data_IF_309705772962
#
_entry.id   IF_309705772962
#
_cell.length_a   1.000
_cell.length_b   1.000
_cell.length_c   1.000
_cell.angle_alpha   90.00
_cell.angle_beta   90.00
_cell.angle_gamma   90.00
#
_symmetry.space_group_name_H-M   'P 1'
#
loop_
_entity.id
_entity.type
_entity.pdbx_description
1 polymer ?
#
# COMPACT_ATOMS: atom_id res chain seq x y z
N UNK A 1 12.49 43.24 18.20
CA UNK A 1 12.14 41.73 16.99
C UNK A 1 12.65 42.08 15.62
N UNK A 2 14.16 42.45 15.73
CA UNK A 2 14.59 42.31 14.55
C UNK A 2 16.06 41.77 14.46
N UNK A 3 16.24 40.65 14.12
CA UNK A 3 17.84 40.49 13.63
C UNK A 3 17.97 38.79 13.10
N UNK A 4 16.52 37.97 12.86
CA UNK A 4 15.79 37.28 12.12
C UNK A 4 16.53 37.07 10.44
N UNK A 5 15.91 37.93 10.00
CA UNK A 5 15.24 38.02 8.25
C UNK A 5 16.64 38.39 7.69
N UNK A 6 18.13 38.66 8.24
CA UNK A 6 18.94 38.94 7.03
C UNK A 6 19.60 37.34 6.59
N UNK A 7 19.35 36.31 7.42
CA UNK A 7 20.23 35.25 7.16
C UNK A 7 19.45 34.75 6.28
N UNK A 8 18.08 34.42 5.79
CA UNK A 8 17.47 34.19 4.72
C UNK A 8 17.37 34.72 3.54
N UNK A 9 18.77 36.05 2.64
CA UNK A 9 18.73 36.02 1.37
C UNK A 9 18.70 35.08 0.86
N UNK A 10 17.47 34.76 -0.53
CA UNK A 10 17.95 34.17 -1.78
C UNK A 10 19.39 33.65 -1.82
N UNK A 11 20.04 34.14 -1.93
CA UNK A 11 21.68 33.94 -1.86
C UNK A 11 22.24 32.89 -1.14
N UNK A 12 21.22 32.96 0.34
CA UNK A 12 21.80 32.38 1.01
C UNK A 12 21.18 30.67 1.14
N UNK A 13 20.24 30.86 1.01
CA UNK A 13 19.71 29.34 0.56
C UNK A 13 20.06 28.61 -0.88
N UNK A 14 20.65 29.55 -1.89
CA UNK A 14 20.78 28.73 -2.92
C UNK A 14 22.42 27.87 -2.55
N UNK A 15 23.08 28.82 -2.02
CA UNK A 15 24.19 28.47 -1.31
C UNK A 15 24.44 27.11 -0.56
N UNK A 16 22.91 26.75 0.50
CA UNK A 16 22.51 26.44 1.46
C UNK A 16 22.36 24.58 0.72
N UNK A 17 21.61 25.18 -0.49
CA UNK A 17 20.87 23.86 -1.20
C UNK A 17 22.31 23.37 -2.38
N UNK A 18 22.75 24.24 -2.73
CA UNK A 18 24.15 23.76 -3.48
C UNK A 18 25.52 23.12 -2.40
N UNK A 19 25.57 23.24 -1.38
CA UNK A 19 26.07 22.96 0.01
C UNK A 19 25.48 21.76 0.23
N UNK A 20 24.49 21.29 0.17
CA UNK A 20 23.69 19.60 0.93
C UNK A 20 23.72 18.93 -0.52
N UNK A 21 23.55 19.26 -1.76
CA UNK A 21 23.42 18.59 -2.91
C UNK A 21 25.21 18.02 -3.05
N UNK A 22 26.10 18.69 -3.13
CA UNK A 22 27.50 18.56 -2.40
C UNK A 22 27.76 17.90 -1.77
N UNK A 23 27.48 17.84 -0.69
CA UNK A 23 27.79 16.95 0.74
C UNK A 23 27.42 15.64 0.36
N UNK A 24 26.16 15.40 -0.23
CA UNK A 24 25.50 14.01 -0.86
C UNK A 24 26.49 13.27 -1.42
N UNK A 25 26.45 13.85 -2.62
CA UNK A 25 27.31 13.46 -3.68
C UNK A 25 28.75 13.13 -3.28
N UNK A 26 29.55 14.38 -2.43
CA UNK A 26 30.94 13.76 -1.56
C UNK A 26 30.74 12.69 -1.16
N UNK A 27 29.39 12.62 -0.17
CA UNK A 27 29.47 11.42 0.83
C UNK A 27 29.04 9.93 -0.09
N UNK A 28 28.27 10.33 -1.00
CA UNK A 28 28.17 8.86 -2.20
C UNK A 28 29.52 8.31 -2.82
N UNK A 29 30.50 9.12 -2.62
CA UNK A 29 31.65 8.95 -3.11
C UNK A 29 32.61 8.46 -2.06
N UNK A 30 32.59 9.41 -1.15
CA UNK A 30 33.11 8.48 -0.35
C UNK A 30 32.93 7.22 0.25
N UNK A 31 31.76 6.73 0.58
CA UNK A 31 31.40 5.66 0.81
C UNK A 31 31.63 4.71 -0.43
N UNK A 32 31.48 5.02 -1.92
CA UNK A 32 32.04 3.97 -2.64
C UNK A 32 33.59 3.81 -2.48
N UNK A 33 34.37 4.67 -2.36
CA UNK A 33 35.84 4.49 -2.06
C UNK A 33 36.02 3.88 -0.53
N UNK A 34 35.47 3.95 -0.08
CA UNK A 34 35.47 2.84 1.24
C UNK A 34 35.36 1.60 1.02
N UNK A 35 33.70 1.66 -0.04
CA UNK A 35 33.61 0.14 -0.45
C UNK A 35 34.39 -0.71 -1.17
N UNK A 36 35.31 0.37 -2.12
CA UNK A 36 36.12 -0.75 -2.94
C UNK A 36 37.28 -1.40 -1.33
N UNK A 37 37.61 -0.70 -0.31
CA UNK A 37 39.12 -0.98 0.53
C UNK A 37 37.93 -2.08 1.39
N UNK A 38 36.76 -2.44 1.95
CA UNK A 38 36.04 -3.49 2.36
C UNK A 38 35.91 -4.54 2.08
N UNK A 39 35.75 -4.27 0.23
CA UNK A 39 35.49 -5.58 -0.61
C UNK A 39 36.97 -6.70 -0.63
N UNK A 40 38.22 -6.15 -0.26
CA UNK A 40 39.09 -6.41 0.02
C UNK A 40 39.96 -7.24 1.04
N UNK A 41 39.42 -7.51 2.53
CA UNK A 41 39.87 -7.81 3.35
C UNK A 41 38.84 -8.64 3.95
N UNK A 42 37.88 -9.66 3.71
CA UNK A 42 37.64 -10.52 4.58
C UNK A 42 37.08 -11.86 3.72
N UNK A 43 38.07 -12.56 3.45
CA UNK A 43 38.36 -14.36 3.02
C UNK A 43 39.20 -14.83 4.44
N UNK A 44 38.32 -15.85 4.91
CA UNK A 44 38.99 -15.86 6.03
C UNK A 44 38.84 -15.44 7.36
N UNK A 45 37.54 -15.71 8.31
CA UNK A 45 37.73 -16.68 9.83
C UNK A 45 36.30 -16.60 10.12
N UNK A 46 35.83 -17.61 10.79
CA UNK A 46 34.62 -17.53 11.16
C UNK A 46 34.37 -17.27 12.83
N UNK A 47 33.69 -16.99 13.66
CA UNK A 47 33.09 -17.48 15.01
C UNK A 47 32.14 -16.47 15.30
N UNK A 48 30.92 -16.59 16.19
CA UNK A 48 29.76 -15.71 16.42
C UNK A 48 30.06 -14.62 17.25
N UNK A 49 29.02 -13.87 17.36
CA UNK A 49 29.20 -12.58 17.86
C UNK A 49 27.59 -11.77 17.73
N UNK A 50 26.31 -11.71 19.27
CA UNK A 50 25.01 -11.83 18.92
C UNK A 50 24.99 -10.30 18.91
N UNK A 51 23.79 -9.92 18.05
CA UNK A 51 23.12 -8.89 17.67
C UNK A 51 21.97 -9.06 17.69
N UNK A 52 21.19 -7.88 18.84
CA UNK A 52 20.09 -8.01 18.97
C UNK A 52 18.66 -7.58 17.86
N UNK A 53 17.66 -8.76 17.68
CA UNK A 53 16.98 -8.62 17.11
C UNK A 53 15.65 -7.70 17.79
N UNK A 54 15.30 -6.71 17.43
CA UNK A 54 14.52 -6.18 17.88
C UNK A 54 13.04 -6.92 16.82
N UNK A 55 12.18 -7.61 17.25
CA UNK A 55 11.35 -8.33 16.36
C UNK A 55 10.31 -7.73 16.27
N UNK A 56 10.03 -6.94 14.99
CA UNK A 56 8.32 -6.80 14.17
C UNK A 56 8.62 -7.48 13.21
N UNK A 57 7.59 -8.29 14.12
CA UNK A 57 6.54 -9.33 13.13
C UNK A 57 6.43 -9.17 11.71
N UNK A 58 6.91 -9.43 10.70
CA UNK A 58 6.47 -9.35 9.34
C UNK A 58 4.68 -9.82 9.02
N UNK A 59 3.62 -8.91 9.18
CA UNK A 59 2.37 -9.76 8.69
C UNK A 59 2.75 -9.60 6.86
N UNK A 60 2.42 -11.15 6.88
CA UNK A 60 3.32 -11.87 5.97
C UNK A 60 2.21 -11.38 4.58
N UNK A 61 2.54 -10.08 3.72
CA UNK A 61 2.22 -10.23 2.43
C UNK A 61 2.27 -11.51 1.47
N UNK A 62 1.41 -12.13 1.59
CA UNK A 62 1.12 -13.45 1.04
C UNK A 62 1.18 -13.18 -0.75
N UNK A 63 2.57 -13.64 -0.69
CA UNK A 63 2.95 -14.05 -2.43
C UNK A 63 1.84 -14.85 -2.98
N UNK A 64 1.48 -14.56 -4.15
CA UNK A 64 0.62 -15.72 -5.17
C UNK A 64 1.35 -16.71 -5.27
N UNK A 65 1.19 -18.00 -4.46
CA UNK A 65 1.37 -18.89 -4.68
C UNK A 65 0.30 -20.23 -4.03
N UNK A 66 0.06 -20.99 -4.58
CA UNK A 66 -0.92 -22.17 -4.00
C UNK A 66 0.37 -22.83 -3.01
N UNK A 67 0.32 -22.39 -1.72
CA UNK A 67 1.24 -23.07 -0.88
C UNK A 67 0.32 -24.43 -0.64
N UNK A 68 1.10 -25.17 -1.74
CA UNK A 68 1.31 -26.65 -1.39
C UNK A 68 2.03 -26.38 0.28
N UNK A 69 1.61 -26.74 1.50
CA UNK A 69 2.00 -27.19 2.68
C UNK A 69 2.86 -28.28 2.56
N UNK A 70 4.15 -28.56 1.65
CA UNK A 70 4.72 -30.05 1.62
C UNK A 70 5.43 -30.12 3.30
N UNK A 71 4.25 -30.80 4.20
CA UNK A 71 5.05 -31.20 4.94
C UNK A 71 5.59 -32.39 4.24
N UNK A 72 6.76 -32.20 4.79
CA UNK A 72 7.79 -33.63 4.68
C UNK A 72 7.47 -34.27 5.44
N UNK A 73 6.01 -34.91 5.87
CA UNK A 73 5.92 -36.32 6.32
C UNK A 73 4.43 -36.70 5.89
N UNK A 74 4.59 -38.48 5.55
CA UNK A 74 3.57 -39.01 5.38
C UNK A 74 2.24 -38.48 4.20
N UNK A 75 2.20 -37.92 3.51
CA UNK A 75 1.30 -38.44 2.07
C UNK A 75 -0.18 -37.38 2.48
N UNK A 76 -0.68 -37.06 3.55
CA UNK A 76 -1.55 -36.07 3.49
C UNK A 76 -2.22 -34.52 2.70
N UNK A 77 -2.93 -34.40 2.09
CA UNK A 77 -2.57 -33.17 1.13
C UNK A 77 -3.45 -32.67 2.39
N UNK A 78 -3.75 -31.67 2.95
CA UNK A 78 -4.70 -30.60 3.40
C UNK A 78 -4.90 -29.88 2.57
N UNK A 79 -6.53 -29.82 2.30
CA UNK A 79 -7.56 -28.71 0.99
C UNK A 79 -8.06 -27.72 2.02
N UNK A 80 -7.18 -26.42 2.00
CA UNK A 80 -8.00 -25.28 2.48
C UNK A 80 -8.79 -24.61 1.87
N UNK A 81 -10.03 -24.78 2.29
CA UNK A 81 -11.46 -24.27 1.54
C UNK A 81 -11.45 -22.78 2.86
N UNK A 82 -11.39 -22.40 3.76
CA UNK A 82 -11.78 -21.25 4.83
C UNK A 82 -11.99 -20.24 4.55
N UNK A 83 -10.42 -19.88 3.53
CA UNK A 83 -10.87 -18.61 3.36
C UNK A 83 -11.00 -18.74 1.51
N UNK A 84 -11.95 -17.36 1.50
CA UNK A 84 -12.54 -16.89 0.23
C UNK A 84 -11.37 -16.51 -0.36
N UNK A 85 -10.32 -17.03 -0.83
CA UNK A 85 -9.17 -16.53 -1.55
C UNK A 85 -9.67 -16.72 -3.19
N UNK A 86 -9.37 -15.42 -4.10
CA UNK A 86 -10.47 -16.14 -5.44
C UNK A 86 -8.88 -16.40 -6.13
N UNK A 87 -8.08 -17.14 -6.06
CA UNK A 87 -6.99 -17.88 -6.73
C UNK A 87 -7.64 -19.12 -8.23
N UNK A 88 -8.63 -18.81 -8.18
CA UNK A 88 -9.75 -19.88 -9.35
C UNK A 88 -9.64 -18.82 -10.59
N UNK A 89 -9.55 -17.49 -10.43
CA UNK A 89 -9.10 -16.55 -11.71
C UNK A 89 -7.76 -16.63 -12.21
N UNK A 90 -7.04 -17.01 -12.01
CA UNK A 90 -5.65 -16.84 -12.15
C UNK A 90 -5.45 -17.33 -13.65
N UNK A 91 -6.02 -18.52 -13.87
CA UNK A 91 -5.68 -18.80 -15.37
C UNK A 91 -6.35 -17.85 -16.45
N UNK A 92 -7.73 -17.61 -16.31
CA UNK A 92 -8.11 -16.69 -17.09
C UNK A 92 -7.08 -15.04 -16.93
N UNK A 93 -6.52 -14.53 -15.80
CA UNK A 93 -5.83 -13.50 -16.03
C UNK A 93 -3.99 -13.77 -16.87
N UNK A 94 -4.13 -15.14 -16.70
CA UNK A 94 -2.67 -15.55 -17.34
C UNK A 94 -2.97 -15.61 -18.71
N UNK A 95 -4.28 -16.18 -19.61
CA UNK A 95 -4.53 -16.16 -20.84
C UNK A 95 -4.89 -14.89 -21.55
N UNK A 96 -4.95 -13.72 -20.51
CA UNK A 96 -5.29 -12.32 -21.36
C UNK A 96 -3.50 -11.73 -21.69
N UNK A 97 -2.97 -12.76 -21.45
CA UNK A 97 -1.22 -12.18 -21.76
C UNK A 97 -1.38 -10.32 -21.73
N UNK A 98 -0.55 -10.15 -23.16
CA UNK A 98 -0.26 -8.19 -23.00
C UNK A 98 -1.39 -7.07 -22.73
N UNK A 99 -2.51 -8.12 -22.67
CA UNK A 99 -4.30 -7.38 -23.02
C UNK A 99 -4.23 -6.97 -21.91
N UNK A 100 -3.68 -7.38 -20.28
CA UNK A 100 -3.57 -6.84 -19.32
C UNK A 100 -1.64 -7.10 -18.55
N UNK A 101 -1.42 -6.47 -18.82
CA UNK A 101 0.22 -5.87 -19.34
C UNK A 101 -0.12 -4.31 -18.60
N UNK A 102 0.40 -3.75 -17.48
CA UNK A 102 0.42 -2.22 -17.29
C UNK A 102 1.88 -1.87 -17.00
N UNK A 103 2.53 -0.86 -17.77
CA UNK A 103 3.45 -0.27 -17.31
C UNK A 103 3.36 1.20 -16.99
N UNK A 104 4.31 1.11 -15.37
CA UNK A 104 4.27 2.08 -14.53
C UNK A 104 5.65 2.81 -14.91
N UNK A 105 6.21 3.96 -15.51
CA UNK A 105 7.04 4.55 -15.36
C UNK A 105 7.50 5.20 -13.89
N UNK A 106 8.57 5.23 -13.77
CA UNK A 106 9.25 5.57 -12.49
C UNK A 106 9.13 7.32 -11.69
N UNK A 107 8.17 7.98 -13.08
CA UNK A 107 7.48 9.42 -12.51
C UNK A 107 6.32 9.57 -12.17
N UNK A 108 5.34 8.13 -12.50
CA UNK A 108 4.00 8.18 -12.45
C UNK A 108 3.88 8.07 -11.73
N UNK A 109 2.82 8.90 -10.83
CA UNK A 109 1.69 8.75 -9.43
C UNK A 109 3.05 8.87 -8.28
N UNK A 110 4.42 9.90 -7.95
CA UNK A 110 4.78 10.96 -7.24
C UNK A 110 3.92 11.83 -6.30
N UNK A 111 2.88 12.62 -6.98
CA UNK A 111 1.77 13.00 -6.43
C UNK A 111 1.27 12.23 -5.55
N UNK A 112 0.82 13.23 -4.23
CA UNK A 112 -0.26 12.17 -3.18
C UNK A 112 -1.78 12.86 -4.34
N UNK A 113 -1.87 13.79 -4.71
CA UNK A 113 -3.07 14.04 -5.53
C UNK A 113 -3.14 13.87 -6.84
N UNK A 114 -4.62 12.81 -7.22
CA UNK A 114 -4.89 12.86 -8.24
C UNK A 114 -5.84 13.71 -9.30
N UNK A 115 -6.93 14.11 -8.60
CA UNK A 115 -7.77 14.89 -8.67
C UNK A 115 -8.49 15.95 -7.75
N UNK A 116 -7.32 17.09 -7.11
CA UNK A 116 -8.00 18.05 -6.61
C UNK A 116 -9.25 18.15 -6.67
N UNK A 117 -10.04 18.19 -7.72
CA UNK A 117 -11.25 18.74 -7.82
C UNK A 117 -12.72 18.12 -7.75
N UNK A 118 -11.96 16.70 -7.35
CA UNK A 118 -12.82 15.16 -6.52
C UNK A 118 -13.19 15.79 -5.49
N UNK A 119 -14.45 15.09 -4.92
CA UNK A 119 -13.88 15.06 -3.34
C UNK A 119 -13.36 14.12 -2.65
N UNK A 120 -13.49 12.93 -3.22
CA UNK A 120 -12.06 11.80 -3.01
C UNK A 120 -10.90 12.30 -4.21
N UNK A 121 -9.86 13.43 -3.81
CA UNK A 121 -9.31 13.87 -4.39
C UNK A 121 -7.48 12.47 -4.71
N UNK A 122 -7.62 11.49 -3.99
CA UNK A 122 -6.54 10.55 -4.52
C UNK A 122 -7.16 9.49 -5.48
N UNK A 123 -8.60 9.70 -6.01
CA UNK A 123 -9.29 8.75 -7.12
C UNK A 123 -8.61 9.05 -8.35
N UNK A 124 -7.93 8.27 -8.48
CA UNK A 124 -7.74 8.21 -10.32
C UNK A 124 -8.56 8.41 -10.94
N UNK A 125 -8.73 9.39 -12.37
CA UNK A 125 -9.49 9.70 -12.63
C UNK A 125 -10.11 8.64 -14.19
N UNK A 126 -8.84 8.36 -14.27
CA UNK A 126 -8.81 6.50 -15.35
C UNK A 126 -9.89 5.79 -14.83
N UNK A 127 -9.49 5.37 -13.65
CA UNK A 127 -9.96 4.34 -12.27
C UNK A 127 -11.56 4.45 -11.99
N UNK A 128 -11.92 5.96 -12.10
CA UNK A 128 -13.08 6.40 -12.05
C UNK A 128 -13.85 6.09 -13.10
N UNK A 129 -13.73 6.20 -14.08
CA UNK A 129 -14.39 6.19 -15.75
C UNK A 129 -14.48 4.62 -15.39
N UNK A 130 -13.44 3.97 -15.26
CA UNK A 130 -13.38 2.26 -15.81
C UNK A 130 -14.34 1.95 -15.00
N UNK A 131 -14.87 1.77 -13.58
CA UNK A 131 -15.69 1.82 -12.55
C UNK A 131 -17.41 1.93 -13.11
N UNK A 132 -17.39 3.29 -13.71
CA UNK A 132 -18.47 3.48 -13.98
C UNK A 132 -18.69 2.55 -15.50
N UNK A 133 -17.78 2.33 -16.44
CA UNK A 133 -18.32 1.68 -17.62
C UNK A 133 -18.43 0.22 -17.34
N UNK A 134 -17.84 -0.34 -16.25
CA UNK A 134 -18.41 -1.84 -15.66
C UNK A 134 -19.63 -1.84 -15.61
N UNK A 135 -20.10 -0.90 -14.22
CA UNK A 135 -21.24 -0.99 -13.60
C UNK A 135 -22.35 -0.55 -14.62
N UNK A 136 -22.44 0.22 -16.17
CA UNK A 136 -23.10 0.77 -17.01
C UNK A 136 -23.21 -0.92 -17.99
N UNK A 137 -22.08 -1.30 -18.40
CA UNK A 137 -21.83 -2.89 -19.02
C UNK A 137 -22.41 -4.04 -18.42
N UNK A 138 -22.52 -4.20 -17.17
CA UNK A 138 -23.02 -5.19 -16.27
C UNK A 138 -24.05 -5.02 -16.24
N UNK A 139 -24.69 -3.33 -15.85
CA UNK A 139 -26.11 -3.21 -15.24
C UNK A 139 -26.41 -4.10 -13.91
N UNK A 140 -25.54 -4.27 -13.27
CA UNK A 140 -25.96 -4.19 -11.55
C UNK A 140 -25.56 -3.20 -10.96
N UNK A 141 -25.39 -2.04 -11.17
CA UNK A 141 -25.34 -1.04 -10.55
C UNK A 141 -25.24 0.61 -11.38
N UNK A 142 -26.26 1.37 -10.57
CA UNK A 142 -26.72 2.74 -11.02
C UNK A 142 -25.33 3.58 -9.95
N UNK A 143 -24.53 4.60 -11.48
CA UNK A 143 -23.33 5.30 -10.91
C UNK A 143 -23.77 6.73 -11.12
N UNK A 144 -24.96 7.30 -12.29
CA UNK A 144 -25.41 8.41 -12.25
C UNK A 144 -25.46 9.33 -11.19
N UNK A 145 -25.00 10.87 -10.78
CA UNK A 145 -25.55 11.26 -9.67
C UNK A 145 -24.84 10.62 -8.41
N UNK A 146 -23.84 10.15 -8.31
CA UNK A 146 -23.10 9.44 -7.03
C UNK A 146 -21.88 9.84 -6.87
N UNK A 147 -21.25 10.32 -6.27
CA UNK A 147 -19.75 10.24 -5.71
C UNK A 147 -19.00 9.05 -5.85
N UNK A 148 -18.02 8.52 -6.02
CA UNK A 148 -16.86 7.27 -6.17
C UNK A 148 -15.74 7.73 -5.03
N UNK A 149 -15.87 6.69 -4.09
CA UNK A 149 -14.91 6.88 -3.30
C UNK A 149 -14.27 5.58 -3.09
N UNK A 150 -12.53 5.32 -3.16
CA UNK A 150 -12.21 3.99 -2.91
C UNK A 150 -11.37 4.24 -1.83
N UNK A 151 -10.77 2.78 -1.77
CA UNK A 151 -10.59 2.32 -0.29
C UNK A 151 -9.56 0.81 -0.66
N UNK A 152 -8.20 0.56 0.12
CA UNK A 152 -8.24 -0.17 0.40
C UNK A 152 -9.22 -1.64 1.14
N UNK A 153 -9.70 -1.92 -0.31
CA UNK A 153 -10.55 -3.07 -0.10
C UNK A 153 -12.18 -2.55 0.24
N UNK A 154 -12.74 -2.98 0.37
CA UNK A 154 -14.31 -3.47 0.97
C UNK A 154 -14.30 -3.28 2.64
N UNK A 155 -13.50 -3.89 3.57
CA UNK A 155 -13.18 -3.22 4.98
C UNK A 155 -12.90 -1.93 4.95
N UNK A 156 -12.38 -1.30 4.28
CA UNK A 156 -11.76 -0.03 4.83
C UNK A 156 -13.03 0.94 4.54
N UNK A 157 -13.75 0.55 3.22
CA UNK A 157 -15.03 1.35 2.88
C UNK A 157 -16.33 1.04 3.49
N UNK A 158 -16.28 0.06 4.50
CA UNK A 158 -16.94 -0.50 5.39
C UNK A 158 -17.17 0.05 6.87
N UNK A 159 -15.77 0.20 6.80
CA UNK A 159 -16.02 1.14 8.15
C UNK A 159 -15.58 2.62 8.35
N UNK A 160 -15.35 2.88 7.01
CA UNK A 160 -15.60 4.45 6.76
C UNK A 160 -16.86 4.80 6.44
N UNK A 161 -18.12 4.05 5.91
CA UNK A 161 -19.28 4.37 6.26
C UNK A 161 -19.90 4.40 7.48
N UNK A 162 -19.48 2.69 8.18
CA UNK A 162 -20.11 3.02 9.46
C UNK A 162 -19.65 4.23 10.13
N UNK A 163 -18.32 5.19 9.94
CA UNK A 163 -18.02 6.58 11.22
C UNK A 163 -18.62 7.16 9.86
N UNK A 164 -19.04 7.70 8.95
CA UNK A 164 -19.26 8.72 8.47
C UNK A 164 -20.63 8.79 8.84
N UNK A 165 -21.71 7.58 9.02
CA UNK A 165 -22.87 7.14 9.67
C UNK A 165 -23.56 7.80 10.37
N UNK A 166 -22.53 7.60 11.68
CA UNK A 166 -22.31 7.31 12.72
C UNK A 166 -22.09 8.84 13.37
N UNK A 167 -23.38 9.85 13.52
CA UNK A 167 -23.67 11.27 14.04
C UNK A 167 -22.64 11.06 15.45
N UNK A 168 -22.18 12.88 15.26
CA UNK A 168 -20.81 12.94 16.13
C UNK A 168 -21.56 13.76 17.51
N UNK A 169 -22.60 13.89 17.06
CA UNK A 169 -23.19 14.55 18.10
C UNK A 169 -24.39 13.73 19.15
N UNK A 170 -24.35 12.18 19.01
CA UNK A 170 -24.90 11.36 19.80
C UNK A 170 -24.33 11.02 20.99
N UNK A 171 -25.06 11.15 21.76
CA UNK A 171 -24.77 10.64 23.22
C UNK A 171 -24.95 9.52 23.94
N UNK A 172 -25.47 8.76 22.65
CA UNK A 172 -25.52 7.16 22.70
C UNK A 172 -24.81 6.60 21.49
N UNK A 173 -24.33 5.37 21.22
CA UNK A 173 -23.58 4.59 20.23
C UNK A 173 -24.61 4.32 19.31
N UNK A 174 -24.42 4.00 18.08
CA UNK A 174 -24.93 3.62 17.36
C UNK A 174 -24.89 2.12 17.13
N UNK A 175 -26.01 1.21 17.08
CA UNK A 175 -26.52 -0.13 16.90
C UNK A 175 -26.30 -0.35 15.48
N UNK A 176 -24.98 -0.91 15.21
CA UNK A 176 -25.07 -1.64 14.10
C UNK A 176 -25.47 -3.00 13.93
N UNK A 177 -26.03 -3.58 13.17
CA UNK A 177 -26.68 -4.87 12.92
C UNK A 177 -26.48 -5.35 11.45
N UNK A 178 -26.56 -6.79 11.61
CA UNK A 178 -27.17 -7.34 9.96
C UNK A 178 -27.60 -8.79 10.08
N UNK A 179 -28.42 -8.85 9.34
CA UNK A 179 -29.18 -10.13 9.17
C UNK A 179 -28.34 -11.84 9.42
N UNK A 180 -28.90 -12.66 10.22
CA UNK A 180 -28.52 -13.71 10.32
C UNK A 180 -28.94 -14.88 9.08
N UNK A 181 -27.98 -15.58 8.55
CA UNK A 181 -26.55 -15.29 8.67
C UNK A 181 -26.15 -14.45 7.79
N UNK A 182 -24.75 -13.85 8.58
CA UNK A 182 -23.91 -12.30 8.12
C UNK A 182 -22.36 -12.78 7.95
N UNK A 183 -21.96 -11.78 7.06
CA UNK A 183 -20.38 -11.98 6.90
C UNK A 183 -19.85 -11.79 8.26
N UNK A 184 -19.02 -12.86 8.62
CA UNK A 184 -18.16 -12.54 9.82
C UNK A 184 -17.30 -11.46 10.44
N UNK A 185 -16.49 -10.90 9.47
CA UNK A 185 -15.86 -10.11 9.65
C UNK A 185 -16.70 -8.74 10.27
N UNK A 186 -17.88 -8.78 9.96
CA UNK A 186 -18.87 -7.56 10.04
C UNK A 186 -18.56 -7.51 11.56
N UNK A 187 -18.83 -8.94 12.53
CA UNK A 187 -18.46 -9.00 13.59
C UNK A 187 -16.90 -8.32 14.26
N UNK A 188 -15.87 -9.08 13.54
CA UNK A 188 -14.69 -8.52 14.08
C UNK A 188 -14.37 -7.36 13.96
N UNK A 189 -15.14 -6.70 13.19
CA UNK A 189 -14.54 -5.27 12.55
C UNK A 189 -15.19 -4.08 13.72
N UNK A 190 -15.88 -4.65 14.30
CA UNK A 190 -16.89 -4.09 15.10
C UNK A 190 -16.35 -4.18 16.67
N UNK A 191 -15.54 -5.00 16.75
CA UNK A 191 -14.86 -4.99 18.50
C UNK A 191 -13.20 -4.26 18.35
#
# INVERSE_FOLDING_TARGET
>A
MALITSVLSMRNLFVLSLALNVSLILRTMYEREQSHHWLSLETQKGQAVQETRLALSPTSSSSAATTQVNTQDGGEKILNLARGDPTMFEKYWRQMGDKATVVIPGWQHISYFSDVTNICWFLEPKFAKEVERVHKAVGNAVTEGRHIVVGTGSSQLYLAALYALSAHDLTEPVSVVSEAPYYSVSSILLI
#
